data_IF_662463533049
#
_entry.id   IF_662463533049
#
_cell.length_a   1.000
_cell.length_b   1.000
_cell.length_c   1.000
_cell.angle_alpha   90.00
_cell.angle_beta   90.00
_cell.angle_gamma   90.00
#
_symmetry.space_group_name_H-M   'P 1'
#
loop_
_entity.id
_entity.type
_entity.pdbx_description
1 polymer ?
#
# COMPACT_ATOMS: atom_id res chain seq x y z
N UNK A 1 -6.64 -14.14 -14.51
CA UNK A 1 -5.18 -14.24 -13.93
C UNK A 1 -4.86 -14.49 -13.12
N UNK A 2 -3.12 -14.56 -12.83
CA UNK A 2 -2.87 -15.36 -11.26
C UNK A 2 -3.19 -14.67 -10.11
N UNK A 3 -2.77 -14.94 -9.17
CA UNK A 3 -2.53 -14.50 -8.16
C UNK A 3 -1.41 -13.21 -7.53
N UNK A 4 -0.32 -13.06 -8.50
CA UNK A 4 0.67 -12.17 -8.83
C UNK A 4 0.19 -10.87 -8.70
N UNK A 5 0.64 -10.26 -7.64
CA UNK A 5 0.18 -8.32 -7.96
C UNK A 5 1.60 -7.42 -7.75
N UNK A 6 1.47 -6.64 -9.01
CA UNK A 6 2.54 -5.69 -8.29
C UNK A 6 1.69 -4.52 -7.52
N UNK A 7 2.79 -4.61 -6.09
CA UNK A 7 2.71 -4.29 -5.11
C UNK A 7 2.77 -2.50 -5.30
N UNK A 8 2.03 -1.86 -4.45
CA UNK A 8 2.02 -0.13 -4.36
C UNK A 8 3.49 0.39 -4.04
N UNK A 9 4.12 1.32 -4.87
CA UNK A 9 5.16 1.90 -4.65
C UNK A 9 6.78 0.95 -5.20
N UNK A 10 6.39 -0.25 -6.27
CA UNK A 10 7.57 -0.68 -6.59
C UNK A 10 7.21 -0.96 -8.33
N UNK A 11 5.63 -0.62 -8.90
CA UNK A 11 5.41 -0.64 -10.11
C UNK A 11 5.33 1.17 -10.95
N UNK A 12 6.02 2.25 -10.10
CA UNK A 12 5.31 3.23 -10.17
C UNK A 12 3.94 3.65 -10.62
N UNK A 13 3.66 5.20 -11.15
CA UNK A 13 2.25 5.75 -11.01
C UNK A 13 1.52 5.15 -12.39
N UNK A 14 2.34 4.86 -13.60
CA UNK A 14 1.83 4.79 -14.61
C UNK A 14 2.04 2.92 -15.00
N UNK A 15 2.43 3.38 -16.32
CA UNK A 15 2.50 1.84 -17.39
C UNK A 15 4.17 1.89 -17.51
N UNK A 16 5.19 2.20 -15.93
CA UNK A 16 6.62 1.76 -16.47
C UNK A 16 6.93 0.30 -16.16
N UNK A 17 6.18 -0.49 -15.62
CA UNK A 17 6.08 -1.68 -15.54
C UNK A 17 6.13 -3.02 -16.81
N UNK A 18 5.41 -2.11 -17.91
CA UNK A 18 5.40 -2.85 -19.28
C UNK A 18 6.69 -2.60 -19.92
N UNK A 19 7.48 -2.21 -19.58
CA UNK A 19 8.95 -2.33 -20.47
C UNK A 19 9.13 -3.66 -19.72
N UNK A 20 9.14 -4.10 -18.92
CA UNK A 20 9.18 -6.04 -18.17
C UNK A 20 9.00 -6.75 -18.37
N UNK A 21 7.36 -6.58 -18.24
CA UNK A 21 6.41 -7.89 -17.99
C UNK A 21 5.23 -6.95 -19.18
N UNK A 22 4.44 -8.13 -19.21
CA UNK A 22 2.81 -7.85 -19.77
C UNK A 22 1.82 -7.82 -18.81
N UNK A 23 1.26 -6.60 -18.88
CA UNK A 23 0.81 -6.11 -17.55
C UNK A 23 -0.72 -6.77 -17.64
N UNK A 24 -1.09 -7.65 -18.85
CA UNK A 24 -2.10 -8.43 -18.99
C UNK A 24 -2.45 -9.52 -18.09
N UNK A 25 -0.82 -10.30 -18.29
CA UNK A 25 -0.83 -11.88 -17.26
C UNK A 25 -1.05 -11.41 -15.88
N UNK A 26 -0.82 -10.22 -15.22
CA UNK A 26 -0.24 -10.44 -13.42
C UNK A 26 -1.46 -9.95 -13.32
N UNK A 27 -1.75 -10.69 -12.00
CA UNK A 27 -3.06 -10.44 -11.13
C UNK A 27 -3.43 -8.78 -11.39
N UNK A 28 -2.15 -7.88 -10.90
CA UNK A 28 -3.38 -6.56 -10.67
C UNK A 28 -1.94 -5.44 -10.53
N UNK A 29 -1.98 -3.94 -10.78
CA UNK A 29 -0.80 -3.22 -10.51
C UNK A 29 -1.82 -2.30 -9.53
N UNK A 30 -1.13 -2.62 -8.64
CA UNK A 30 -1.37 -1.44 -7.34
C UNK A 30 0.17 -0.15 -7.87
N UNK A 31 -0.73 1.24 -8.14
CA UNK A 31 -0.28 1.87 -8.41
C UNK A 31 0.34 3.02 -7.09
N UNK A 32 1.38 3.63 -7.41
CA UNK A 32 1.72 4.12 -6.17
C UNK A 32 0.90 5.15 -5.51
N UNK A 33 0.83 5.38 -3.83
CA UNK A 33 -0.39 5.91 -3.15
C UNK A 33 -0.08 7.68 -3.59
N UNK A 34 -1.42 7.81 -3.75
CA UNK A 34 -1.63 9.07 -4.07
C UNK A 34 -2.72 9.95 -3.53
N UNK A 35 -2.22 11.40 -3.27
CA UNK A 35 -3.31 12.22 -2.58
C UNK A 35 -4.19 12.76 -3.70
N UNK A 36 -5.45 13.71 -3.31
CA UNK A 36 -6.18 14.38 -3.57
C UNK A 36 -5.50 15.75 -4.03
N UNK A 37 -3.78 16.07 -3.72
CA UNK A 37 -3.19 17.09 -4.17
C UNK A 37 -1.97 16.82 -4.62
N UNK A 38 -1.03 17.55 -5.04
CA UNK A 38 0.23 17.34 -5.52
C UNK A 38 1.47 17.20 -4.21
N UNK A 39 2.52 16.74 -4.12
CA UNK A 39 3.23 16.61 -2.76
C UNK A 39 4.57 15.99 -3.23
N UNK A 40 5.42 16.87 -2.75
CA UNK A 40 7.14 16.97 -3.21
C UNK A 40 7.41 15.56 -2.51
N UNK A 41 7.02 15.43 -1.48
CA UNK A 41 7.43 14.31 -0.20
C UNK A 41 8.73 14.71 0.32
N UNK A 42 9.77 13.94 0.47
CA UNK A 42 10.71 13.93 1.57
C UNK A 42 11.93 14.53 0.95
N UNK A 43 13.07 14.84 1.36
CA UNK A 43 14.29 15.18 1.26
C UNK A 43 15.35 14.43 0.49
N UNK A 44 15.62 14.11 -0.43
CA UNK A 44 17.32 13.09 -0.90
C UNK A 44 17.81 12.99 0.17
N UNK A 45 19.35 11.71 0.39
CA UNK A 45 18.68 10.37 -0.54
C UNK A 45 17.49 10.11 0.16
N UNK A 46 16.62 9.65 -0.79
CA UNK A 46 15.34 8.75 -0.64
C UNK A 46 15.65 6.90 -0.09
N UNK A 47 16.48 6.57 -0.80
CA UNK A 47 16.42 5.10 -1.19
C UNK A 47 17.90 4.94 -1.13
N UNK A 48 18.17 3.79 0.11
CA UNK A 48 19.33 3.18 0.07
C UNK A 48 19.19 1.23 0.04
N UNK A 49 20.04 1.22 -0.87
CA UNK A 49 20.19 -0.73 -0.89
C UNK A 49 21.11 -1.12 0.70
N UNK A 50 20.44 -2.18 1.06
CA UNK A 50 20.87 -2.93 2.61
C UNK A 50 20.50 -4.42 2.20
N UNK A 51 21.29 -5.02 2.82
CA UNK A 51 21.72 -6.26 3.00
C UNK A 51 20.00 -7.28 3.10
N UNK A 52 20.00 -7.78 1.66
CA UNK A 52 18.46 -8.55 1.37
C UNK A 52 17.31 -7.17 0.88
N UNK A 53 17.32 -6.17 0.74
CA UNK A 53 16.68 -5.36 0.46
C UNK A 53 16.96 -3.97 0.43
N UNK A 54 15.79 -3.05 0.57
CA UNK A 54 16.11 -1.92 0.32
C UNK A 54 15.44 -0.55 1.75
N UNK A 55 16.29 0.52 2.15
CA UNK A 55 15.28 1.36 3.33
C UNK A 55 14.63 2.16 2.40
N UNK A 56 13.67 3.31 2.39
CA UNK A 56 13.17 4.12 1.57
C UNK A 56 12.31 5.30 2.37
N UNK A 57 12.42 6.83 2.37
CA UNK A 57 11.79 7.67 2.63
C UNK A 57 11.30 8.64 1.44
N UNK A 58 10.35 7.63 0.66
CA UNK A 58 10.05 8.37 -0.56
C UNK A 58 9.46 9.37 0.24
N UNK A 59 8.34 9.19 1.01
CA UNK A 59 7.57 10.34 1.44
C UNK A 59 6.22 10.89 0.79
N UNK A 60 5.51 10.02 0.09
CA UNK A 60 4.30 9.98 -0.65
C UNK A 60 4.31 10.97 -1.88
N UNK A 61 5.57 11.12 -2.39
CA UNK A 61 5.76 12.26 -3.64
C UNK A 61 4.63 11.42 -4.72
N UNK A 62 4.34 12.25 -5.58
CA UNK A 62 2.84 12.93 -6.51
C UNK A 62 2.25 13.34 -6.88
N UNK A 63 1.54 13.25 -8.33
CA UNK A 63 1.20 14.57 -8.68
C UNK A 63 -0.64 14.56 -8.27
N UNK A 64 -1.28 14.11 -7.68
CA UNK A 64 -2.62 13.83 -7.18
C UNK A 64 -3.58 12.90 -8.07
N UNK A 65 -4.50 12.65 -7.51
CA UNK A 65 -5.50 11.53 -8.45
C UNK A 65 -5.91 12.56 -9.34
N UNK A 66 -6.10 13.17 -9.34
CA UNK A 66 -6.88 14.00 -10.78
C UNK A 66 -5.74 13.87 -11.96
N UNK A 67 -4.41 14.44 -11.29
CA UNK A 67 -3.43 14.38 -12.89
C UNK A 67 -2.97 12.97 -13.28
N UNK A 68 -3.41 11.86 -12.21
CA UNK A 68 -2.91 10.86 -12.72
C UNK A 68 -3.86 9.67 -13.58
N UNK A 69 -5.54 10.11 -13.49
CA UNK A 69 -6.41 10.03 -14.28
C UNK A 69 -6.68 10.33 -15.29
N UNK A 70 -6.12 11.92 -15.41
CA UNK A 70 -5.59 12.32 -16.81
C UNK A 70 -4.92 12.05 -17.79
N UNK A 71 -3.38 11.83 -17.22
CA UNK A 71 -2.54 11.27 -17.46
C UNK A 71 -1.70 10.00 -17.59
N UNK A 72 -2.59 9.37 -17.07
CA UNK A 72 -1.96 7.56 -16.39
C UNK A 72 -3.10 6.84 -17.06
N UNK A 73 -3.81 6.70 -16.27
CA UNK A 73 -4.96 5.97 -16.30
C UNK A 73 -5.00 4.52 -17.40
N UNK A 74 -4.97 5.91 -18.68
CA UNK A 74 -5.55 5.44 -20.13
C UNK A 74 -4.50 4.69 -20.51
N UNK A 75 -3.16 4.94 -20.08
CA UNK A 75 -1.95 4.21 -20.48
C UNK A 75 -1.77 2.95 -19.80
N UNK A 76 -2.00 2.45 -18.67
CA UNK A 76 -2.40 1.20 -17.99
C UNK A 76 -3.44 0.30 -18.66
N UNK A 77 -4.65 0.58 -18.70
CA UNK A 77 -5.86 0.61 -18.92
C UNK A 77 -5.46 -0.11 -20.28
N UNK A 78 -4.62 0.51 -21.81
CA UNK A 78 -4.25 0.10 -22.65
C UNK A 78 -3.34 -0.64 -22.73
N UNK A 79 -2.32 -1.26 -21.64
CA UNK A 79 -2.05 -2.41 -21.18
C UNK A 79 -2.89 -3.11 -21.10
N UNK A 80 -3.84 -3.18 -20.47
CA UNK A 80 -4.45 -4.14 -20.46
C UNK A 80 -4.33 -4.70 -18.90
N UNK A 81 -4.32 -3.72 -18.41
CA UNK A 81 -3.65 -4.20 -16.73
C UNK A 81 -5.18 -3.88 -15.83
N UNK A 82 -5.08 -4.60 -14.86
CA UNK A 82 -6.29 -4.93 -13.94
C UNK A 82 -5.49 -3.81 -12.82
N UNK A 83 -6.55 -2.58 -12.70
CA UNK A 83 -5.85 -1.14 -12.07
C UNK A 83 -6.16 -0.92 -10.61
N UNK A 84 -5.43 -1.11 -9.71
CA UNK A 84 -6.45 -1.18 -7.90
C UNK A 84 -5.09 1.06 -7.88
N UNK A 85 -6.60 1.46 -7.74
CA UNK A 85 -5.78 2.86 -7.11
C UNK A 85 -5.50 2.69 -5.88
N UNK A 86 -4.25 3.26 -5.36
CA UNK A 86 -3.60 3.82 -3.76
C UNK A 86 -4.04 5.07 -3.69
N UNK A 87 -4.34 5.37 -2.39
CA UNK A 87 -5.02 6.53 -2.02
C UNK A 87 -4.22 6.64 -0.49
N UNK A 88 -3.60 8.00 -0.13
CA UNK A 88 -3.16 8.16 1.72
C UNK A 88 -3.54 9.83 1.24
N UNK A 89 -3.63 10.56 2.49
CA UNK A 89 -3.89 11.37 2.69
C UNK A 89 -3.20 11.76 4.63
N UNK A 90 -3.45 12.93 4.99
CA UNK A 90 -2.50 13.79 6.47
C UNK A 90 -3.66 13.67 7.25
N UNK A 91 -4.95 13.47 6.61
CA UNK A 91 -6.27 13.78 7.27
C UNK A 91 -7.40 12.89 6.94
N UNK A 92 -8.23 12.73 7.64
CA UNK A 92 -9.52 11.65 6.64
C UNK A 92 -9.87 12.21 5.63
N UNK A 93 -10.37 13.77 5.58
CA UNK A 93 -10.93 14.32 4.67
C UNK A 93 -10.07 14.31 3.51
N UNK A 94 -8.87 13.80 3.20
CA UNK A 94 -8.52 14.02 2.34
C UNK A 94 -8.39 12.49 1.13
N UNK A 95 -7.99 11.51 1.90
CA UNK A 95 -8.57 10.40 1.45
C UNK A 95 -9.75 10.60 0.97
N UNK A 96 -10.95 11.21 1.87
CA UNK A 96 -12.67 11.26 1.25
C UNK A 96 -12.52 11.94 -0.25
N UNK A 97 -11.59 13.05 -0.12
CA UNK A 97 -11.25 13.85 -1.18
C UNK A 97 -10.75 13.10 -2.24
N UNK A 98 -9.65 12.43 -2.08
CA UNK A 98 -8.94 11.22 -3.25
C UNK A 98 -10.06 10.27 -3.65
N UNK A 99 -10.66 9.56 -2.95
CA UNK A 99 -11.39 8.30 -3.22
C UNK A 99 -12.65 8.98 -4.21
N UNK A 100 -13.03 10.23 -4.13
CA UNK A 100 -14.57 10.94 -4.20
C UNK A 100 -13.82 10.92 -5.91
N UNK A 101 -12.91 11.49 -6.10
CA UNK A 101 -11.93 12.09 -7.38
C UNK A 101 -12.04 10.38 -8.37
N UNK A 102 -11.62 10.13 -7.78
CA UNK A 102 -11.45 8.01 -8.34
C UNK A 102 -12.76 7.35 -8.56
N UNK A 103 -14.24 7.90 -7.56
CA UNK A 103 -15.30 7.33 -8.20
C UNK A 103 -15.42 7.71 -9.40
N UNK A 104 -15.39 8.74 -9.84
CA UNK A 104 -15.49 9.33 -11.33
C UNK A 104 -15.29 8.04 -12.68
N UNK A 105 -14.55 7.85 -11.94
CA UNK A 105 -13.07 6.21 -13.04
C UNK A 105 -13.95 4.78 -12.55
N UNK A 106 -14.67 4.89 -11.52
CA UNK A 106 -14.85 3.49 -10.54
C UNK A 106 -14.59 2.16 -11.47
N UNK A 107 -15.34 2.15 -12.87
CA UNK A 107 -15.86 1.20 -13.75
C UNK A 107 -14.35 0.94 -14.47
N UNK A 108 -13.39 1.47 -14.60
CA UNK A 108 -11.83 1.59 -14.66
C UNK A 108 -10.84 0.97 -13.81
N UNK A 109 -11.88 0.89 -12.73
CA UNK A 109 -10.90 0.44 -11.48
C UNK A 109 -11.15 -1.15 -10.98
N UNK A 110 -10.05 -2.24 -10.72
CA UNK A 110 -10.33 -3.13 -9.98
C UNK A 110 -10.47 -3.43 -8.25
N UNK A 111 -9.67 -1.91 -7.22
CA UNK A 111 -10.13 -1.87 -6.62
C UNK A 111 -9.57 -0.20 -5.81
N UNK A 112 -9.84 0.36 -4.77
CA UNK A 112 -8.88 1.15 -4.24
C UNK A 112 -8.33 0.51 -3.17
N UNK A 113 -7.09 1.02 -3.46
CA UNK A 113 -5.55 0.28 -1.75
C UNK A 113 -5.61 1.90 -0.99
N UNK A 114 -6.05 1.54 0.44
CA UNK A 114 -6.45 2.72 1.19
C UNK A 114 -5.38 2.40 2.13
N UNK A 115 -3.96 3.37 1.74
CA UNK A 115 -2.60 3.22 2.76
C UNK A 115 -2.66 3.90 3.90
N UNK A 116 -2.99 3.11 4.59
CA UNK A 116 -3.18 3.79 6.18
C UNK A 116 -1.84 3.83 6.93
N UNK A 117 -0.55 3.93 6.25
CA UNK A 117 0.75 3.87 7.46
C UNK A 117 1.53 5.03 6.76
N UNK A 118 0.43 6.05 6.92
CA UNK A 118 0.53 8.02 6.69
C UNK A 118 0.60 8.24 8.48
N UNK A 119 1.66 9.60 8.44
CA UNK A 119 1.48 9.89 9.40
C UNK A 119 -0.28 10.98 9.68
N UNK A 120 -0.49 10.95 10.70
CA UNK A 120 -1.95 11.78 10.66
C UNK A 120 -1.53 13.16 11.55
N UNK A 121 -1.47 14.11 10.53
CA UNK A 121 -1.20 15.47 11.26
C UNK A 121 -2.35 16.02 12.20
N UNK A 122 -3.51 15.43 12.51
CA UNK A 122 -4.40 16.29 13.38
C UNK A 122 -3.85 15.34 14.76
N UNK A 123 -3.25 14.41 14.65
CA UNK A 123 -3.27 13.64 15.63
C UNK A 123 -1.50 12.94 15.89
N UNK A 124 -0.85 14.09 16.30
CA UNK A 124 0.50 14.00 16.67
C UNK A 124 1.51 13.22 15.55
N UNK A 125 0.95 13.12 14.50
CA UNK A 125 1.89 12.64 13.10
C UNK A 125 1.73 10.79 13.60
N UNK A 126 1.17 10.26 14.39
CA UNK A 126 1.12 8.69 14.65
C UNK A 126 -0.22 8.31 13.21
N UNK A 127 0.63 7.18 12.92
CA UNK A 127 0.08 6.46 11.94
C UNK A 127 -1.53 6.05 11.84
N UNK A 128 -2.01 6.29 10.81
CA UNK A 128 -3.78 5.91 11.08
C UNK A 128 -3.41 4.59 11.25
N UNK A 129 -2.71 3.43 10.72
CA UNK A 129 -2.72 2.20 11.28
C UNK A 129 -2.49 1.55 12.34
N UNK A 130 -2.54 2.68 13.12
CA UNK A 130 -1.72 2.32 14.73
C UNK A 130 -2.78 3.21 15.46
N UNK A 131 -4.28 3.31 14.85
CA UNK A 131 -5.26 4.04 16.12
C UNK A 131 -6.52 3.19 15.18
N UNK A 132 -7.53 2.46 16.28
CA UNK A 132 -8.52 2.22 15.78
C UNK A 132 -9.67 2.90 15.16
N UNK A 133 -10.01 4.32 15.90
CA UNK A 133 -11.35 4.95 15.67
C UNK A 133 -10.25 5.81 14.20
N UNK A 134 -9.09 6.33 14.05
CA UNK A 134 -8.75 6.99 12.82
C UNK A 134 -9.05 5.37 11.65
N UNK A 135 -8.96 4.37 11.12
CA UNK A 135 -8.70 3.21 10.72
C UNK A 135 -10.14 3.50 10.15
N UNK A 136 -10.98 3.71 11.47
CA UNK A 136 -12.82 3.31 11.33
C UNK A 136 -13.45 4.41 10.41
N UNK A 137 -12.46 5.91 10.50
CA UNK A 137 -13.15 7.31 10.43
C UNK A 137 -12.61 7.05 8.76
N UNK A 138 -11.31 6.93 8.48
CA UNK A 138 -10.70 6.98 7.13
C UNK A 138 -11.52 5.16 6.30
N UNK A 139 -11.59 4.45 6.38
CA UNK A 139 -12.20 3.67 5.74
C UNK A 139 -13.59 3.73 5.54
N UNK A 140 -13.94 4.20 6.96
CA UNK A 140 -15.67 4.65 6.30
C UNK A 140 -16.24 6.01 5.65
N UNK A 141 -15.33 6.89 5.42
CA UNK A 141 -15.17 8.01 4.66
C UNK A 141 -14.86 7.66 3.24
N UNK A 142 -14.20 7.00 2.83
CA UNK A 142 -13.65 6.16 1.62
C UNK A 142 -14.54 5.21 1.31
N UNK A 143 -15.56 4.43 1.69
CA UNK A 143 -16.60 3.25 1.31
C UNK A 143 -17.68 4.16 1.22
N UNK A 144 -17.80 5.00 2.27
CA UNK A 144 -18.78 5.81 1.55
C UNK A 144 -18.94 7.14 0.19
N UNK A 145 -17.81 7.35 -0.17
CA UNK A 145 -17.32 8.14 -1.39
C UNK A 145 -17.34 7.36 -2.85
N UNK A 146 -17.02 5.98 -2.41
CA UNK A 146 -16.94 4.95 -3.61
C UNK A 146 -18.14 4.21 -4.05
N UNK A 147 -18.37 3.73 -5.11
CA UNK A 147 -19.88 2.68 -5.42
C UNK A 147 -19.49 1.29 -4.81
N UNK A 148 -20.44 1.05 -4.32
CA UNK A 148 -20.55 -0.48 -3.63
C UNK A 148 -19.61 -1.73 -4.50
N UNK A 149 -19.99 -1.69 -5.38
CA UNK A 149 -19.15 -2.17 -6.91
C UNK A 149 -17.63 -2.44 -6.62
N UNK A 150 -17.02 -1.16 -6.21
CA UNK A 150 -15.96 -1.13 -6.27
C UNK A 150 -15.28 -1.60 -4.96
N UNK A 151 -14.63 -2.50 -4.90
CA UNK A 151 -13.80 -2.75 -3.47
C UNK A 151 -12.62 -2.25 -2.86
N UNK A 152 -12.78 -1.56 -1.59
CA UNK A 152 -11.95 -1.02 -1.10
C UNK A 152 -11.27 -2.41 -0.20
N UNK A 153 -9.65 -1.65 -0.37
CA UNK A 153 -8.98 -2.68 0.20
C UNK A 153 -8.10 -1.72 1.24
N UNK A 154 -7.75 -2.26 2.68
CA UNK A 154 -7.22 -1.97 3.87
C UNK A 154 -5.65 -2.06 3.98
N UNK A 155 -4.80 -1.25 3.82
CA UNK A 155 -3.24 -1.33 3.47
C UNK A 155 -3.10 -1.27 5.24
N UNK A 156 -2.41 -1.90 5.59
CA UNK A 156 -2.13 -2.38 7.49
C UNK A 156 -0.25 -2.01 7.33
N UNK A 157 -0.15 -1.86 8.42
CA UNK A 157 1.45 -1.63 8.91
C UNK A 157 1.88 -2.94 10.21
N UNK A 158 3.18 -3.24 10.27
CA UNK A 158 3.41 -4.34 10.92
C UNK A 158 3.90 -3.58 11.91
N UNK A 159 4.12 -2.28 12.01
CA UNK A 159 5.04 -1.86 12.92
C UNK A 159 3.93 -1.82 14.49
N UNK A 160 2.97 -2.33 14.82
CA UNK A 160 2.36 -2.46 15.99
C UNK A 160 2.39 -4.13 16.88
N UNK A 161 1.87 -4.15 17.75
CA UNK A 161 1.81 -5.58 18.77
C UNK A 161 -0.17 -5.67 18.62
N UNK A 162 -0.64 -4.87 17.76
CA UNK A 162 -2.00 -4.96 17.94
C UNK A 162 -2.78 -5.34 16.57
N UNK A 163 -1.92 -5.43 15.54
CA UNK A 163 -2.41 -5.66 14.33
C UNK A 163 -3.36 -6.73 14.06
N UNK A 164 -3.87 -7.82 14.66
CA UNK A 164 -5.18 -8.63 13.96
C UNK A 164 -6.36 -7.40 14.78
N UNK A 165 -6.21 -6.66 15.75
CA UNK A 165 -7.22 -6.12 16.22
C UNK A 165 -7.08 -4.86 15.31
N UNK A 166 -6.52 -3.88 14.86
CA UNK A 166 -6.54 -3.10 14.21
C UNK A 166 -7.06 -3.65 12.77
N UNK A 167 -6.57 -4.87 12.17
CA UNK A 167 -7.18 -5.22 10.66
C UNK A 167 -8.96 -5.70 10.98
N UNK A 168 -9.52 -6.06 12.40
CA UNK A 168 -10.71 -6.17 12.68
C UNK A 168 -11.45 -4.75 12.60
N UNK A 169 -10.80 -3.95 12.80
CA UNK A 169 -11.59 -2.55 13.01
C UNK A 169 -11.65 -2.48 11.43
N UNK A 170 -10.77 -2.41 10.46
CA UNK A 170 -10.90 -2.11 9.20
C UNK A 170 -12.27 -3.06 8.22
N UNK A 171 -12.06 -3.83 8.59
CA UNK A 171 -13.04 -5.17 8.42
C UNK A 171 -14.85 -4.56 8.76
N UNK A 172 -14.44 -4.19 10.06
CA UNK A 172 -16.05 -3.52 10.63
C UNK A 172 -16.36 -2.42 10.30
N UNK A 173 -15.14 -1.34 9.51
CA UNK A 173 -15.49 -0.43 8.81
C UNK A 173 -15.80 -0.46 7.50
N UNK A 174 -16.29 -1.78 7.37
CA UNK A 174 -16.07 -2.63 5.32
C UNK A 174 -15.34 -2.06 4.70
N UNK A 175 -14.09 -2.14 5.14
CA UNK A 175 -13.30 -2.72 4.22
C UNK A 175 -13.52 -4.00 3.45
N UNK A 176 -12.86 -4.35 2.29
CA UNK A 176 -13.39 -5.80 1.84
C UNK A 176 -12.59 -6.26 1.57
N UNK A 177 -10.87 -6.37 1.50
CA UNK A 177 -9.75 -6.88 1.30
C UNK A 177 -8.88 -6.45 2.49
N UNK A 178 -7.76 -6.79 3.20
CA UNK A 178 -6.69 -6.68 3.67
C UNK A 178 -5.12 -6.29 2.63
N UNK A 179 -4.46 -5.91 3.09
CA UNK A 179 -3.08 -5.89 2.12
C UNK A 179 -2.48 -5.66 3.27
N UNK A 180 -1.22 -6.89 3.61
CA UNK A 180 -0.13 -6.74 4.51
C UNK A 180 0.82 -7.90 4.39
N UNK A 181 1.77 -6.70 4.53
CA UNK A 181 1.92 -5.57 5.45
C UNK A 181 2.98 -4.51 4.65
N UNK A 182 2.35 -3.01 4.98
CA UNK A 182 3.43 -2.23 4.41
C UNK A 182 5.19 -2.49 5.02
N UNK A 183 5.95 -1.47 4.96
CA UNK A 183 7.19 -1.63 4.92
C UNK A 183 7.52 -1.40 6.78
N UNK A 184 8.47 -2.29 7.07
CA UNK A 184 8.79 -2.34 8.57
C UNK A 184 9.86 -1.62 8.56
N UNK A 185 9.70 -0.58 9.74
CA UNK A 185 10.47 1.16 10.42
C UNK A 185 11.83 0.31 10.36
N UNK A 186 12.95 1.04 9.82
CA UNK A 186 14.21 1.21 10.24
C UNK A 186 15.13 2.28 9.83
N UNK A 187 16.69 2.24 10.14
CA UNK A 187 17.05 3.27 9.90
C UNK A 187 18.51 2.86 9.69
N UNK A 188 19.10 3.42 8.44
CA UNK A 188 20.56 3.18 8.69
C UNK A 188 21.88 4.05 8.95
N UNK A 189 22.69 4.33 9.59
CA UNK A 189 23.80 5.37 9.69
C UNK A 189 24.86 4.87 9.21
N UNK A 190 25.58 5.97 8.15
CA UNK A 190 26.89 5.84 7.61
C UNK A 190 27.83 6.25 8.66
N UNK A 191 28.62 4.93 9.08
CA UNK A 191 29.29 5.38 10.40
C UNK A 191 31.00 6.57 9.79
N UNK A 192 31.22 6.29 8.85
CA UNK A 192 32.21 7.23 8.46
C UNK A 192 31.70 8.87 8.42
N UNK A 193 30.56 9.22 8.25
CA UNK A 193 30.05 10.34 8.24
C UNK A 193 28.92 10.74 9.08
N UNK A 194 28.48 9.73 10.35
CA UNK A 194 27.79 9.50 11.80
C UNK A 194 26.62 10.38 10.94
N UNK A 195 26.09 10.02 9.79
CA UNK A 195 24.56 10.69 9.43
C UNK A 195 23.72 9.71 9.08
N UNK A 196 22.44 9.59 9.04
CA UNK A 196 21.33 8.94 8.58
C UNK A 196 21.86 8.82 6.98
N UNK A 197 21.75 7.58 6.27
CA UNK A 197 21.63 7.28 5.31
C UNK A 197 20.70 7.99 4.17
N UNK A 198 18.92 8.26 4.80
CA UNK A 198 18.04 9.20 4.47
C UNK A 198 18.39 10.48 4.43
N UNK A 199 17.91 11.16 3.93
CA UNK A 199 17.72 12.36 3.94
C UNK A 199 16.55 13.00 5.66
N UNK A 200 15.45 12.06 5.27
CA UNK A 200 14.45 12.45 6.26
C UNK A 200 14.84 11.44 7.55
N UNK A 201 16.64 10.63 7.87
CA UNK A 201 16.55 10.44 8.90
C UNK A 201 15.90 8.50 8.40
N UNK A 202 15.09 8.58 9.52
CA UNK A 202 14.82 6.84 9.26
C UNK A 202 13.78 6.67 7.76
N UNK A 203 13.55 5.23 7.54
CA UNK A 203 12.28 4.83 6.51
C UNK A 203 12.17 3.50 6.71
N UNK A 204 11.19 3.19 5.86
CA UNK A 204 10.63 1.86 5.93
C UNK A 204 11.60 0.88 5.15
N UNK A 205 11.74 -0.75 5.55
CA UNK A 205 12.63 -1.33 4.98
C UNK A 205 11.57 -2.14 4.04
N UNK A 206 12.20 -2.89 3.20
CA UNK A 206 11.56 -3.53 2.26
C UNK A 206 12.21 -4.64 1.45
N UNK A 207 11.61 -5.83 0.70
CA UNK A 207 12.70 -6.83 0.29
C UNK A 207 12.57 -7.87 0.78
N UNK A 208 13.59 -8.99 0.65
CA UNK A 208 13.28 -10.25 1.32
C UNK A 208 13.67 -10.15 2.78
N UNK A 209 14.60 -9.32 3.34
CA UNK A 209 14.57 -8.76 4.45
C UNK A 209 13.19 -8.89 5.42
N UNK A 210 12.29 -8.02 4.93
CA UNK A 210 10.96 -8.44 5.89
C UNK A 210 9.78 -9.89 5.38
N UNK A 211 10.14 -10.47 4.49
CA UNK A 211 9.40 -11.75 4.34
C UNK A 211 8.95 -12.54 5.45
N UNK A 212 9.76 -12.91 6.40
CA UNK A 212 9.22 -13.64 7.70
C UNK A 212 8.17 -12.96 8.18
N UNK A 213 8.73 -11.64 8.34
CA UNK A 213 7.54 -10.48 8.95
C UNK A 213 6.01 -10.28 8.38
N UNK A 214 5.86 -10.24 7.30
CA UNK A 214 5.15 -10.46 6.53
C UNK A 214 4.22 -11.62 6.60
N UNK A 215 4.65 -12.89 6.14
CA UNK A 215 3.98 -13.79 6.45
C UNK A 215 3.72 -14.14 7.54
N UNK A 216 3.92 -13.68 8.67
CA UNK A 216 3.64 -13.77 10.13
C UNK A 216 2.32 -12.84 10.46
N UNK A 217 2.33 -12.10 9.84
CA UNK A 217 1.04 -10.99 9.88
C UNK A 217 -0.33 -11.25 8.98
N UNK A 218 0.52 -12.17 7.71
CA UNK A 218 -1.21 -12.45 7.08
C UNK A 218 -1.24 -14.18 8.03
N UNK A 219 -0.32 -14.89 8.33
CA UNK A 219 -0.64 -15.96 9.22
C UNK A 219 -1.69 -15.44 10.37
N UNK A 220 -1.56 -14.84 10.72
CA UNK A 220 -2.21 -14.01 12.32
C UNK A 220 -3.19 -13.46 12.14
N UNK A 221 -3.33 -12.68 10.91
CA UNK A 221 -4.46 -12.04 10.99
C UNK A 221 -5.62 -13.10 10.49
N UNK A 222 -5.12 -14.25 9.23
CA UNK A 222 -5.97 -14.98 8.13
C UNK A 222 -6.64 -15.99 9.73
N UNK A 223 -5.88 -16.63 10.62
CA UNK A 223 -6.51 -16.95 11.65
C UNK A 223 -7.45 -16.47 12.43
N UNK A 224 -7.76 -15.28 12.68
CA UNK A 224 -8.85 -14.25 13.75
C UNK A 224 -9.95 -14.28 12.30
N UNK A 225 -9.33 -13.44 11.17
CA UNK A 225 -10.44 -13.37 10.39
C UNK A 225 -10.75 -14.57 8.89
N UNK A 226 -10.77 -15.26 9.18
CA UNK A 226 -10.57 -16.41 8.02
C UNK A 226 -11.67 -16.29 6.64
N UNK A 227 -12.45 -14.90 6.62
CA UNK A 227 -13.08 -14.96 5.49
C UNK A 227 -12.73 -13.85 5.01
N UNK A 228 -11.76 -13.28 5.21
CA UNK A 228 -11.31 -12.07 4.83
C UNK A 228 -10.31 -12.08 3.53
N UNK A 229 -10.58 -11.79 2.38
CA UNK A 229 -9.57 -12.04 1.68
C UNK A 229 -8.19 -11.37 2.35
N UNK A 230 -6.77 -11.59 1.75
CA UNK A 230 -5.83 -10.97 2.15
C UNK A 230 -4.86 -10.86 0.56
N UNK A 231 -4.39 -9.80 0.93
CA UNK A 231 -3.09 -9.51 -0.11
C UNK A 231 -1.70 -10.07 0.39
N UNK A 232 -1.17 -10.84 0.54
CA UNK A 232 0.19 -11.00 1.45
C UNK A 232 1.28 -9.99 0.43
N UNK A 233 1.87 -9.11 1.44
CA UNK A 233 2.79 -8.38 0.57
C UNK A 233 4.14 -8.17 1.67
N UNK A 234 5.06 -8.56 1.49
CA UNK A 234 6.67 -8.03 1.29
C UNK A 234 7.33 -9.01 0.91
N UNK A 235 8.73 -8.63 0.81
CA UNK A 235 9.56 -9.88 0.31
C UNK A 235 9.44 -10.91 -0.84
N UNK A 236 8.40 -11.01 -1.20
CA UNK A 236 8.10 -11.71 -2.52
C UNK A 236 8.66 -11.95 -3.66
N UNK A 237 9.95 -12.92 -4.01
CA UNK A 237 11.04 -12.68 -5.07
C UNK A 237 11.16 -14.03 -5.55
N UNK A 238 10.40 -14.89 -5.25
CA UNK A 238 10.72 -15.94 -6.04
C UNK A 238 9.00 -17.24 -6.09
N UNK A 239 8.66 -18.14 -6.85
CA UNK A 239 7.50 -19.00 -6.52
C UNK A 239 7.36 -19.34 -5.43
N UNK A 240 8.00 -19.91 -4.47
CA UNK A 240 7.87 -20.29 -3.73
C UNK A 240 7.91 -19.25 -1.90
N UNK A 241 8.29 -17.94 -2.06
CA UNK A 241 7.69 -16.76 -1.44
C UNK A 241 6.18 -16.91 -1.98
N UNK A 242 6.08 -17.14 -3.06
CA UNK A 242 4.33 -16.59 -3.41
C UNK A 242 3.67 -17.60 -2.81
N UNK A 243 3.95 -19.38 -2.91
CA UNK A 243 3.35 -20.16 -2.06
C UNK A 243 3.59 -20.10 -0.77
N UNK A 244 4.63 -19.65 0.37
CA UNK A 244 4.26 -19.23 1.27
C UNK A 244 3.14 -18.86 2.08
N UNK A 245 3.31 -16.97 1.24
CA UNK A 245 2.43 -16.33 1.44
C UNK A 245 0.63 -16.93 1.52
N UNK A 246 0.22 -17.75 0.37
CA UNK A 246 -0.69 -18.00 0.29
C UNK A 246 -1.27 -19.62 1.06
N UNK A 247 -0.25 -20.32 1.45
CA UNK A 247 -0.03 -21.29 2.36
C UNK A 247 -0.28 -20.45 3.74
N UNK A 248 0.07 -18.94 3.70
CA UNK A 248 -0.12 -18.35 5.78
C UNK A 248 -1.52 -18.06 5.61
N UNK A 249 -2.56 -18.09 4.00
CA UNK A 249 -3.58 -17.28 4.36
C UNK A 249 -4.16 -15.98 3.11
N UNK A 250 -2.72 -16.13 2.44
CA UNK A 250 -3.37 -15.01 1.10
C UNK A 250 -4.05 -15.47 0.12
N UNK A 251 -4.84 -14.43 -0.41
CA UNK A 251 -5.61 -14.66 -1.35
C UNK A 251 -4.87 -14.61 -2.67
N UNK A 252 -3.66 -13.90 -2.20
CA UNK A 252 -3.06 -12.76 -3.70
C UNK A 252 -1.88 -12.77 -3.02
N UNK A 253 -0.59 -12.54 -4.02
CA UNK A 253 0.72 -11.68 -2.99
C UNK A 253 1.04 -11.21 -4.17
N UNK A 254 1.81 -10.15 -3.36
CA UNK A 254 2.76 -8.98 -4.09
C UNK A 254 3.24 -9.28 -4.08
#
# INVERSE_FOLDING_TARGET
PGPVIAASGTAGHSDELAAYVDLATIGAVVVKSMASFEWQGNPAPRLHAIDGGMINSVGLQGRGTRHWIEHDLARLTARGARVVASIWGFRSGEYEAAARELAAVADRLTAIEVNLSCPNLDHGRQMFAHDARQIAQVIGAVRSAVPVSLPVWAKMSPNTDRLVDLCGVAVASRADALVLANTVLGMRIDTASRRAVLGNGGGGVSGAAIHAVAVRCVFDVHRAHPQVPIVGVGGVSCANDAIEMMMAGASAXX
#
